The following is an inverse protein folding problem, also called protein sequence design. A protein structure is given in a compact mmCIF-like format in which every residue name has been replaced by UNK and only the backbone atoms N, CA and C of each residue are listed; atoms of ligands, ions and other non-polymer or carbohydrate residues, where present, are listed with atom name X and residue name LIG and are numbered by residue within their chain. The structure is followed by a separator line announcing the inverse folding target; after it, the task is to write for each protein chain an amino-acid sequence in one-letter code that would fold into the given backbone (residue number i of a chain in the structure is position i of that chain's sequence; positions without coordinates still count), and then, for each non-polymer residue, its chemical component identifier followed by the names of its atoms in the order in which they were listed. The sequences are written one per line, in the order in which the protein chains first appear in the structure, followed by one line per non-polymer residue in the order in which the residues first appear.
data_IF_434232338695
#
_entry.id   IF_434232338695
#
_cell.length_a   1.000
_cell.length_b   1.000
_cell.length_c   1.000
_cell.angle_alpha   90.00
_cell.angle_beta   90.00
_cell.angle_gamma   90.00
#
_symmetry.space_group_name_H-M   'P 1'
#
loop_
_entity.id
_entity.type
_entity.pdbx_description
1 polymer ?
#
# COMPACT_ATOMS: atom_id res chain seq x y z
N UNK A 1 4.31 1.74 -21.32
CA UNK A 1 4.45 0.72 -20.66
C UNK A 1 4.99 1.59 -19.24
N UNK A 2 4.47 2.82 -18.95
CA UNK A 2 4.63 3.94 -18.27
C UNK A 2 3.55 3.99 -16.64
N UNK A 3 2.74 3.67 -17.49
CA UNK A 3 1.92 3.82 -16.58
C UNK A 3 1.20 2.72 -15.16
N UNK A 4 2.38 1.78 -14.84
CA UNK A 4 2.89 0.72 -14.14
C UNK A 4 3.60 1.16 -12.50
N UNK A 5 4.17 2.23 -13.11
CA UNK A 5 5.51 2.90 -12.07
C UNK A 5 5.01 2.96 -10.89
N UNK A 6 3.98 3.75 -10.60
CA UNK A 6 3.43 4.25 -9.38
C UNK A 6 2.92 3.39 -8.44
N UNK A 7 1.83 1.80 -9.10
CA UNK A 7 1.11 1.25 -8.86
C UNK A 7 2.24 0.22 -7.81
N UNK A 8 3.48 -0.20 -8.93
CA UNK A 8 4.69 -1.31 -8.44
C UNK A 8 5.69 0.04 -7.00
N UNK A 9 5.85 1.31 -6.82
CA UNK A 9 6.36 1.74 -6.25
C UNK A 9 5.46 2.03 -4.16
N UNK A 10 4.14 2.71 -4.77
CA UNK A 10 3.37 2.37 -3.32
C UNK A 10 3.17 1.20 -2.87
N UNK A 11 3.00 -0.30 -3.74
CA UNK A 11 2.64 -1.23 -3.75
C UNK A 11 4.02 -1.84 -2.52
N UNK A 12 4.90 -1.53 -3.32
CA UNK A 12 6.23 -2.19 -2.69
C UNK A 12 6.03 -1.69 -0.90
N UNK A 13 5.46 -0.46 -0.56
CA UNK A 13 5.96 -0.09 0.64
C UNK A 13 4.71 -1.05 1.66
N UNK A 14 3.41 -0.96 1.24
CA UNK A 14 2.70 -1.57 1.53
C UNK A 14 2.53 -3.42 1.90
N UNK A 15 3.69 -3.68 1.07
CA UNK A 15 3.89 -5.04 1.67
C UNK A 15 5.24 -5.32 2.04
N UNK A 16 6.22 -4.41 1.57
CA UNK A 16 7.38 -4.36 3.02
C UNK A 16 7.12 -4.23 4.55
N UNK A 17 6.04 -3.31 4.48
CA UNK A 17 5.53 -2.54 5.75
C UNK A 17 4.13 -3.03 6.45
N UNK A 18 3.64 -4.25 5.91
CA UNK A 18 2.24 -4.33 6.23
C UNK A 18 1.21 -3.39 6.43
N UNK A 19 1.53 -2.83 5.62
CA UNK A 19 0.56 -0.78 5.90
C UNK A 19 1.41 -0.72 7.05
N UNK A 20 2.16 -0.97 8.11
CA UNK A 20 2.57 -0.30 9.20
C UNK A 20 2.56 1.44 8.99
N UNK A 21 3.41 1.82 7.80
CA UNK A 21 4.01 2.87 7.61
C UNK A 21 2.96 4.05 6.38
N UNK A 22 1.65 3.82 6.69
CA UNK A 22 0.60 4.43 5.61
C UNK A 22 -0.79 4.30 5.87
N UNK A 23 -0.58 3.57 7.58
CA UNK A 23 -2.31 3.62 7.98
C UNK A 23 -2.04 3.99 9.44
N UNK A 24 -3.07 4.43 10.05
CA UNK A 24 -2.76 5.26 11.47
C UNK A 24 -2.42 3.39 12.80
N UNK A 25 -1.40 3.18 13.37
CA UNK A 25 -0.64 2.55 14.11
C UNK A 25 -2.13 1.39 14.33
N UNK A 26 -2.69 2.04 15.16
CA UNK A 26 -4.04 1.31 15.95
C UNK A 26 -4.87 -0.01 15.20
N UNK A 27 -4.82 0.70 13.71
CA UNK A 27 -5.47 0.23 12.40
C UNK A 27 -4.52 -1.08 11.85
N UNK A 28 -3.43 -0.66 11.80
CA UNK A 28 -2.12 -0.96 10.59
C UNK A 28 -1.73 -2.55 11.74
N UNK A 29 -1.49 -2.79 13.44
CA UNK A 29 -1.79 -3.83 14.06
C UNK A 29 -2.37 -4.63 13.57
N UNK A 30 -4.09 -4.73 13.62
CA UNK A 30 -4.97 -5.12 13.22
C UNK A 30 -4.76 -6.13 12.46
N UNK A 31 -4.06 -5.60 11.44
CA UNK A 31 -3.48 -5.94 9.91
C UNK A 31 -2.70 -6.82 9.90
N UNK A 32 -1.93 -6.77 10.92
CA UNK A 32 -0.59 -7.18 11.70
C UNK A 32 -1.03 -8.84 12.25
N UNK A 33 -2.06 -8.92 12.98
CA UNK A 33 -2.75 -9.88 13.46
C UNK A 33 -3.03 -10.76 12.56
N UNK A 34 -4.36 -10.53 11.49
CA UNK A 34 -4.49 -10.85 10.56
C UNK A 34 -3.45 -11.52 10.04
N UNK A 35 -2.93 -11.44 9.61
CA UNK A 35 -1.20 -11.58 8.73
C UNK A 35 -0.37 -12.95 9.38
N UNK A 36 -0.28 -12.69 11.05
CA UNK A 36 -0.09 -14.04 11.92
C UNK A 36 -0.72 -15.36 11.77
N UNK A 37 -2.42 -14.84 11.64
CA UNK A 37 -3.02 -16.61 11.37
C UNK A 37 -3.49 -16.66 9.78
N UNK A 38 -3.72 -15.94 9.09
CA UNK A 38 -4.10 -15.84 8.11
C UNK A 38 -2.97 -16.33 6.82
N UNK A 39 -1.77 -15.41 7.29
CA UNK A 39 -0.75 -15.37 6.21
C UNK A 39 -0.68 -13.95 4.94
N UNK A 40 0.14 -13.77 4.19
CA UNK A 40 0.22 -13.01 3.33
C UNK A 40 -1.00 -12.45 2.20
N UNK A 41 -1.78 -13.62 2.26
CA UNK A 41 -3.34 -13.48 1.67
C UNK A 41 -3.87 -11.90 1.75
N UNK A 42 -4.33 -12.16 3.41
CA UNK A 42 -5.37 -10.77 3.76
C UNK A 42 -4.67 -9.50 3.42
N UNK A 43 -3.22 -9.74 3.47
CA UNK A 43 -2.56 -8.32 2.42
C UNK A 43 -2.77 -8.03 1.47
N UNK A 44 -2.51 -9.56 0.63
CA UNK A 44 -3.17 -8.97 -0.81
C UNK A 44 -4.58 -8.66 -1.19
N UNK A 45 -5.32 -9.66 -0.28
CA UNK A 45 -6.98 -8.83 -0.32
C UNK A 45 -7.14 -7.52 -0.07
N UNK A 46 -6.48 -6.86 1.08
CA UNK A 46 -6.84 -5.91 1.57
C UNK A 46 -6.32 -4.82 0.51
N UNK A 47 -4.95 -4.93 -0.33
CA UNK A 47 -4.32 -4.15 -0.41
C UNK A 47 -5.56 -3.83 -2.17
N UNK A 48 -5.59 -5.39 -2.76
CA UNK A 48 -6.83 -5.02 -3.96
C UNK A 48 -8.16 -4.40 -3.26
N UNK A 49 -8.51 -4.50 -2.42
CA UNK A 49 -9.78 -3.93 -1.61
C UNK A 49 -9.83 -2.18 -1.77
N UNK A 50 -8.00 -2.20 -1.12
CA UNK A 50 -7.79 -0.42 -1.26
C UNK A 50 -7.69 0.32 -2.47
N UNK A 51 -7.18 -0.50 -3.20
CA UNK A 51 -7.07 -0.36 -5.32
C UNK A 51 -8.37 -0.13 -5.70
N UNK A 52 -9.30 -1.20 -5.76
CA UNK A 52 -10.64 -1.39 -5.86
C UNK A 52 -11.20 0.02 -5.40
N UNK A 53 -11.29 0.32 -3.86
CA UNK A 53 -12.16 1.05 -2.96
C UNK A 53 -11.57 2.51 -4.35
N UNK A 54 -10.67 2.78 -4.29
CA UNK A 54 -10.24 4.11 -5.44
C UNK A 54 -10.03 3.51 -7.05
N UNK A 55 -10.84 2.78 -7.63
CA UNK A 55 -10.48 2.67 -8.72
C UNK A 55 -10.89 3.53 -9.86
N UNK A 56 -12.11 4.13 -9.49
CA UNK A 56 -12.84 5.56 -10.24
C UNK A 56 -11.74 6.63 -10.16
N UNK A 57 -11.67 7.22 -8.91
CA UNK A 57 -10.99 8.07 -8.77
C UNK A 57 -9.02 8.15 -9.55
N UNK A 58 -8.66 6.81 -9.31
CA UNK A 58 -7.83 6.48 -9.74
C UNK A 58 -7.44 6.37 -11.39
N UNK A 59 -8.56 5.97 -11.89
CA UNK A 59 -8.70 5.91 -13.22
C UNK A 59 -8.35 7.58 -14.01
N UNK A 60 -9.05 8.02 -13.33
CA UNK A 60 -9.27 9.97 -13.73
C UNK A 60 -8.09 10.67 -12.87
N UNK A 61 -6.81 9.79 -12.66
CA UNK A 61 -5.35 10.89 -12.56
C UNK A 61 -4.54 11.03 -13.39
N UNK A 62 -4.59 12.28 -13.49
CA UNK A 62 -3.64 13.09 -14.39
C UNK A 62 -1.70 12.30 -14.09
N UNK A 63 -1.47 12.23 -12.76
CA UNK A 63 0.34 12.29 -12.61
C UNK A 63 -0.03 11.29 -11.32
N UNK A 64 1.37 10.52 -11.41
CA UNK A 64 1.58 9.99 -10.46
C UNK A 64 1.46 10.06 -9.28
N UNK A 65 1.86 11.60 -8.59
CA UNK A 65 1.64 12.52 -7.15
C UNK A 65 0.36 12.26 -7.38
N UNK A 66 -0.62 12.66 -7.73
CA UNK A 66 -2.31 12.53 -7.49
C UNK A 66 -2.43 11.01 -7.43
N UNK A 67 -1.94 9.92 -7.23
CA UNK A 67 -2.46 9.01 -7.55
C UNK A 67 -2.42 8.05 -5.85
N UNK A 68 -1.06 8.90 -5.69
CA UNK A 68 -0.20 8.66 -4.03
C UNK A 68 -0.94 9.31 -3.69
N UNK A 69 -1.30 10.48 -3.74
CA UNK A 69 -1.90 11.24 -2.66
C UNK A 69 -3.41 10.41 -2.40
N UNK A 70 -4.48 9.94 -3.31
CA UNK A 70 -5.70 9.37 -3.40
C UNK A 70 -4.97 8.55 -2.69
N UNK A 71 -4.22 7.73 -2.94
CA UNK A 71 -4.11 6.39 -1.99
C UNK A 71 -3.52 6.52 -0.19
N UNK A 72 -2.57 7.54 -0.11
CA UNK A 72 -2.40 8.11 0.57
C UNK A 72 -3.73 8.38 1.62
N UNK A 73 -4.49 9.18 1.21
CA UNK A 73 -5.74 9.73 2.02
C UNK A 73 -6.56 9.15 2.50
N UNK A 74 -6.56 7.55 1.37
CA UNK A 74 -7.25 6.60 1.63
C UNK A 74 -7.07 5.99 3.07
N UNK A 75 -5.91 5.67 2.94
CA UNK A 75 -5.11 4.62 4.16
C UNK A 75 -5.08 6.01 5.67
N UNK A 76 -4.55 6.84 5.26
CA UNK A 76 -4.63 8.02 6.08
C UNK A 76 -6.28 8.13 7.40
N UNK A 77 -7.04 7.94 6.77
CA UNK A 77 -8.42 7.83 7.23
C UNK A 77 -8.73 6.46 7.64
N UNK A 78 -8.31 5.03 7.52
CA UNK A 78 -8.62 4.08 8.07
C UNK A 78 -8.12 3.29 9.28
N UNK A 79 -9.23 3.82 10.14
CA UNK A 79 -9.40 3.80 11.56
C UNK A 79 -10.03 2.79 12.38
N UNK A 80 -9.79 2.53 13.61
CA UNK A 80 -10.34 1.79 14.51
C UNK A 80 -11.17 2.42 15.32
N UNK A 81 -12.38 1.66 15.00
CA UNK A 81 -13.51 2.46 15.26
C UNK A 81 -13.74 1.76 16.81
N UNK A 82 -13.58 0.84 17.15
CA UNK A 82 -13.49 0.48 18.40
C UNK A 82 -12.55 0.64 19.52
N UNK A 83 -11.47 1.75 19.09
CA UNK A 83 -10.71 1.97 19.94
C UNK A 83 -11.60 2.69 21.16
N UNK A 84 -11.45 3.20 22.51
CA UNK A 84 -12.12 3.97 23.51
C UNK A 84 -11.34 5.37 23.51
N UNK A 85 -9.86 5.25 22.89
CA UNK A 85 -8.86 6.09 23.08
C UNK A 85 -9.77 7.91 22.35
N UNK A 86 -10.07 8.89 23.20
CA UNK A 86 -10.52 10.03 22.14
C UNK A 86 -9.10 10.29 20.83
N UNK A 87 -9.61 10.56 20.13
CA UNK A 87 -8.84 10.81 18.87
C UNK A 87 -7.89 11.79 19.04
N UNK A 88 -6.89 11.94 18.99
CA UNK A 88 -6.18 12.88 19.54
C UNK A 88 -6.01 13.65 17.86
N UNK A 89 -6.47 15.25 17.75
CA UNK A 89 -7.03 15.64 16.43
C UNK A 89 -5.43 15.44 16.15
N UNK A 90 -5.28 14.60 14.39
CA UNK A 90 -3.92 14.63 13.56
C UNK A 90 -4.05 16.68 13.46
N UNK A 91 -2.67 17.68 13.86
CA UNK A 91 -2.41 19.04 12.97
C UNK A 91 -2.82 19.57 11.92
N UNK A 92 -2.61 18.10 11.02
CA UNK A 92 -3.49 18.55 9.52
C UNK A 92 -5.16 18.95 9.27
N UNK A 93 -5.46 18.30 10.49
CA UNK A 93 -7.50 18.54 10.62
C UNK A 93 -7.78 20.34 11.07
N UNK A 94 -6.36 20.46 11.57
CA UNK A 94 -6.73 21.67 12.95
C UNK A 94 -6.40 22.93 11.82
N UNK A 95 -5.27 22.71 10.63
CA UNK A 95 -5.25 23.62 9.37
C UNK A 95 -5.61 23.33 8.30
N UNK A 96 -6.54 22.60 8.47
CA UNK A 96 -7.64 22.96 6.72
C UNK A 96 -8.96 22.93 7.36
N UNK A 97 -9.44 23.89 8.10
CA UNK A 97 -10.54 24.32 8.54
C UNK A 97 -11.86 24.73 7.42
N UNK A 98 -11.81 23.89 6.13
CA UNK A 98 -12.76 24.31 4.89
C UNK A 98 -13.48 22.98 4.54
N UNK A 99 -12.42 21.81 4.26
CA UNK A 99 -12.73 20.94 3.81
C UNK A 99 -13.49 19.77 4.29
N UNK A 100 -14.56 19.08 4.35
CA UNK A 100 -15.79 18.27 5.04
C UNK A 100 -14.17 17.16 5.21
N UNK A 101 -14.46 16.77 6.58
CA UNK A 101 -13.48 15.61 7.26
C UNK A 101 -13.31 14.41 6.07
N UNK A 102 -12.47 13.59 5.54
CA UNK A 102 -12.24 12.50 4.67
C UNK A 102 -13.18 11.17 5.68
N UNK A 103 -14.25 10.59 5.22
CA UNK A 103 -14.95 9.72 5.13
C UNK A 103 -14.28 8.49 6.23
N UNK A 104 -14.50 8.46 7.28
CA UNK A 104 -13.17 7.23 8.07
C UNK A 104 -13.73 6.18 7.73
N UNK A 105 -13.20 4.93 6.99
CA UNK A 105 -13.18 3.53 7.17
C UNK A 105 -12.39 3.18 8.23
N UNK A 106 -13.72 2.48 8.77
CA UNK A 106 -13.91 1.30 9.78
C UNK A 106 -12.59 0.00 9.36
N UNK A 107 -11.20 0.09 10.59
CA UNK A 107 -10.90 -1.09 9.51
C UNK A 107 -11.38 -2.81 9.78
N UNK A 108 -12.28 -3.16 10.68
CA UNK A 108 -12.95 -4.64 10.80
C UNK A 108 -13.98 -4.59 9.78
N UNK A 109 -14.20 -3.34 8.91
CA UNK A 109 -14.75 -3.43 7.99
C UNK A 109 -14.15 -3.60 6.71
N UNK A 110 -13.05 -2.75 6.89
CA UNK A 110 -12.34 -3.00 5.53
C UNK A 110 -11.71 -4.59 5.70
N UNK A 111 -11.54 -4.92 6.36
CA UNK A 111 -10.77 -6.45 6.28
C UNK A 111 -11.86 -7.13 6.52
N UNK A 112 -12.91 -7.58 6.86
CA UNK A 112 -14.32 -8.03 6.47
C UNK A 112 -14.58 -7.98 4.94
N UNK A 113 -14.90 -6.65 4.30
CA UNK A 113 -14.89 -6.20 2.89
C UNK A 113 -13.85 -7.22 2.18
N UNK A 114 -12.82 -6.99 2.23
CA UNK A 114 -11.28 -7.60 1.66
C UNK A 114 -11.52 -9.19 1.44
N UNK A 115 -12.09 -9.56 2.90
CA UNK A 115 -12.18 -11.14 2.74
C UNK A 115 -13.52 -11.78 1.60
N UNK A 116 -14.66 -10.70 1.92
CA UNK A 116 -15.51 -11.10 1.27
C UNK A 116 -15.39 -10.97 -0.75
N UNK A 117 -15.15 -10.13 -0.95
CA UNK A 117 -14.80 -9.75 -1.92
C UNK A 117 -13.94 -9.94 -2.82
N UNK A 118 -12.47 -10.48 -2.31
CA UNK A 118 -11.30 -10.89 -3.04
C UNK A 118 -11.22 -12.48 -2.02
N UNK A 119 -11.87 -13.15 -1.65
CA UNK A 119 -12.21 -14.79 -1.06
C UNK A 119 -11.80 -15.25 -1.69
N UNK A 120 -11.81 -15.19 -3.25
CA UNK A 120 -11.60 -16.43 -4.22
C UNK A 120 -9.92 -16.46 -4.21
N UNK A 121 -8.86 -15.46 -3.67
CA UNK A 121 -7.89 -15.43 -3.85
C UNK A 121 -7.38 -16.28 -2.62
N UNK A 122 -6.44 -17.15 -3.45
CA UNK A 122 -5.59 -18.58 -2.80
C UNK A 122 -4.23 -18.63 -2.73
N UNK A 123 -4.13 -18.96 -1.62
CA UNK A 123 -2.46 -19.14 -0.94
C UNK A 123 -1.77 -19.44 -2.25
N UNK A 124 -2.05 -20.65 -2.92
CA UNK A 124 -1.06 -21.39 -4.10
C UNK A 124 -0.97 -20.51 -5.23
N UNK A 125 -2.49 -19.37 -5.66
CA UNK A 125 -2.28 -18.89 -6.43
C UNK A 125 -0.80 -17.61 -6.92
N UNK A 126 -0.97 -17.19 -5.21
CA UNK A 126 -0.05 -16.39 -4.86
C UNK A 126 1.33 -16.59 -5.05
N UNK A 127 1.82 -18.23 -4.37
CA UNK A 127 3.15 -18.92 -4.30
C UNK A 127 3.06 -19.33 -5.86
N UNK A 128 2.35 -19.78 -7.02
CA UNK A 128 2.74 -19.68 -8.50
C UNK A 128 2.86 -18.50 -9.05
N UNK A 129 2.22 -17.12 -8.75
CA UNK A 129 2.56 -16.06 -9.15
C UNK A 129 4.07 -15.53 -8.65
N UNK A 130 3.60 -15.89 -7.64
CA UNK A 130 5.65 -15.56 -6.63
C UNK A 130 6.63 -16.44 -7.78
N UNK A 131 6.55 -17.50 -7.25
CA UNK A 131 7.50 -18.39 -8.37
C UNK A 131 7.58 -18.12 -9.98
N UNK A 132 6.71 -17.61 -10.68
CA UNK A 132 6.71 -17.38 -11.99
C UNK A 132 7.46 -16.08 -12.04
N UNK A 133 7.23 -14.95 -11.24
CA UNK A 133 8.04 -13.58 -11.01
C UNK A 133 9.84 -13.75 -10.40
N UNK A 134 10.01 -14.29 -9.94
CA UNK A 134 10.99 -14.94 -8.76
C UNK A 134 12.29 -14.36 -9.68
N UNK A 135 12.20 -15.27 -11.08
CA UNK A 135 13.60 -14.85 -11.76
C UNK A 135 13.93 -13.34 -12.68
N UNK A 136 12.73 -12.56 -12.74
CA UNK A 136 12.61 -11.34 -13.32
C UNK A 136 12.67 -10.63 -12.44
N UNK A 137 12.18 -10.45 -10.97
CA UNK A 137 12.66 -9.77 -10.25
C UNK A 137 14.40 -10.07 -9.80
N UNK A 138 14.74 -11.58 -9.90
CA UNK A 138 15.92 -11.74 -9.33
C UNK A 138 17.41 -10.38 -10.43
N UNK A 139 16.75 -10.84 -11.42
CA UNK A 139 17.65 -10.26 -12.94
C UNK A 139 17.26 -8.67 -12.73
N UNK A 140 16.11 -8.32 -12.60
CA UNK A 140 15.80 -6.33 -12.44
C UNK A 140 16.98 -5.91 -11.24
N UNK A 141 17.09 -6.90 -10.28
CA UNK A 141 17.89 -6.60 -9.11
C UNK A 141 19.42 -6.61 -9.29
N UNK A 142 19.71 -7.32 -9.91
CA UNK A 142 21.17 -7.34 -10.33
C UNK A 142 21.69 -6.36 -11.36
N UNK A 143 20.95 -6.70 -11.89
CA UNK A 143 20.92 -5.01 -13.78
C UNK A 143 20.71 -3.85 -12.93
N UNK A 144 19.91 -3.67 -11.77
CA UNK A 144 19.91 -2.55 -11.02
C UNK A 144 21.49 -2.76 -10.30
N UNK A 145 21.81 -3.37 -9.51
CA UNK A 145 22.95 -2.99 -9.09
C UNK A 145 24.15 -2.89 -9.74
N UNK A 146 24.04 -3.61 -10.91
CA UNK A 146 25.57 -3.36 -12.04
C UNK A 146 25.41 -1.88 -12.31
N UNK A 147 23.87 -1.44 -12.73
CA UNK A 147 24.15 0.09 -13.16
C UNK A 147 24.44 1.27 -11.78
N UNK A 148 24.29 0.63 -10.61
CA UNK A 148 24.20 1.21 -9.48
C UNK A 148 26.24 1.74 -9.38
N UNK A 149 26.74 0.77 -9.98
CA UNK A 149 28.37 0.58 -9.54
C UNK A 149 29.02 0.83 -10.78
N UNK A 150 28.01 0.88 -11.68
CA UNK A 150 29.26 2.07 -13.08
C UNK A 150 28.43 3.26 -12.95
N UNK A 151 27.71 3.83 -12.19
CA UNK A 151 26.90 4.91 -12.06
C UNK A 151 28.22 6.13 -10.84
N UNK A 152 28.63 5.13 -9.91
CA UNK A 152 29.65 5.40 -9.21
C UNK A 152 30.73 5.54 -9.42
N UNK A 153 31.20 4.69 -10.00
CA UNK A 153 32.85 5.02 -11.16
C UNK A 153 32.77 6.60 -12.30
N UNK A 154 31.62 6.46 -12.29
CA UNK A 154 31.43 7.51 -13.34
C UNK A 154 31.27 8.90 -12.57
N UNK A 155 31.22 9.06 -11.62
CA UNK A 155 31.02 10.03 -10.51
C UNK A 155 31.95 10.11 -9.84
N UNK A 156 33.24 8.96 -9.94
CA UNK A 156 34.38 8.96 -9.26
C UNK A 156 35.71 9.51 -9.98
N UNK A 157 35.32 9.45 -11.45
CA UNK A 157 36.23 9.55 -12.57
C UNK A 157 35.57 10.93 -13.01
N UNK A 158 34.95 12.07 -12.38
CA UNK A 158 34.24 13.49 -12.91
C UNK A 158 34.97 14.26 -11.38
N UNK A 159 35.32 13.69 -10.49
CA UNK A 159 36.18 14.63 -9.52
C UNK A 159 37.39 14.47 -9.54
#
# INVERSE_FOLDING_TARGET
MQELGVISTISLSWFLTLFLSVMPFDSAVLLVDCFFYEGIKVIFQVALAVLHANMDTLLDCNDEGEAMTILGRYLDNVVNKETVSPPIPHLHALLTSGDEPPPQIDVFQLIKSSCDKFGSLRADVIEQMRFHQRLKVIQSLEDTAKRSVVSSYVKEAVV
#
